data_IF_895362899251
#
_entry.id   IF_895362899251
#
_cell.length_a   1.000
_cell.length_b   1.000
_cell.length_c   1.000
_cell.angle_alpha   90.00
_cell.angle_beta   90.00
_cell.angle_gamma   90.00
#
_symmetry.space_group_name_H-M   'P 1'
#
loop_
_entity.id
_entity.type
_entity.pdbx_description
1 polymer ?
#
# COMPACT_ATOMS: atom_id res chain seq x y z
N UNK A 1 -18.87 18.93 8.16
CA UNK A 1 -19.44 17.90 7.97
C UNK A 1 -18.46 16.53 7.41
N UNK A 2 -17.35 16.94 6.87
CA UNK A 2 -16.44 16.32 6.22
C UNK A 2 -15.52 15.64 7.35
N UNK A 3 -15.56 16.58 8.15
CA UNK A 3 -14.21 15.97 9.47
C UNK A 3 -14.68 14.99 10.40
N UNK A 4 -16.57 15.01 10.57
CA UNK A 4 -17.11 13.51 11.21
C UNK A 4 -16.78 12.36 10.52
N UNK A 5 -16.90 12.00 9.01
CA UNK A 5 -16.88 10.84 8.34
C UNK A 5 -15.17 10.65 8.61
N UNK A 6 -13.97 10.94 8.95
CA UNK A 6 -12.65 10.42 9.28
C UNK A 6 -12.80 10.15 10.36
N UNK A 7 -13.13 10.51 11.19
CA UNK A 7 -13.57 10.07 12.95
C UNK A 7 -13.99 8.59 13.06
N UNK A 8 -15.54 8.69 11.99
CA UNK A 8 -16.23 7.73 12.26
C UNK A 8 -15.71 6.83 11.59
N UNK A 9 -14.75 6.60 10.19
CA UNK A 9 -14.28 5.64 10.08
C UNK A 9 -12.80 4.69 10.20
N UNK A 10 -12.17 5.88 11.65
CA UNK A 10 -11.22 5.25 12.62
C UNK A 10 -11.57 5.04 13.64
N UNK A 11 -13.08 5.35 14.35
CA UNK A 11 -13.96 4.29 15.32
C UNK A 11 -14.32 3.34 14.69
N UNK A 12 -14.63 3.14 13.96
CA UNK A 12 -15.10 2.00 13.26
C UNK A 12 -13.82 0.82 12.88
N UNK A 13 -12.74 1.37 12.35
CA UNK A 13 -11.52 0.53 13.01
C UNK A 13 -11.00 0.09 13.93
N UNK A 14 -11.12 1.08 15.00
CA UNK A 14 -10.87 0.53 16.59
C UNK A 14 -12.25 -0.78 17.18
N UNK A 15 -13.40 -0.12 16.74
CA UNK A 15 -14.38 -1.24 17.28
C UNK A 15 -14.16 -2.39 16.87
N UNK A 16 -13.65 -2.67 15.42
CA UNK A 16 -13.75 -4.11 15.35
C UNK A 16 -12.67 -5.05 16.03
N UNK A 17 -11.73 -4.16 16.72
CA UNK A 17 -10.48 -4.80 17.78
C UNK A 17 -10.73 -5.27 18.50
N UNK A 18 -12.21 -4.78 19.23
CA UNK A 18 -12.66 -4.98 20.07
C UNK A 18 -13.18 -6.50 20.25
N UNK A 19 -14.04 -6.74 19.52
CA UNK A 19 -15.19 -7.71 19.52
C UNK A 19 -14.52 -9.59 18.75
N UNK A 20 -12.84 -9.64 19.22
CA UNK A 20 -12.07 -10.40 18.77
C UNK A 20 -11.54 -11.46 20.22
N UNK A 21 -11.67 -10.67 21.13
CA UNK A 21 -10.88 -11.21 22.38
C UNK A 21 -11.50 -12.81 22.76
N UNK A 22 -12.37 -13.36 22.54
CA UNK A 22 -12.76 -14.85 22.96
C UNK A 22 -12.46 -15.99 21.99
N UNK A 23 -11.79 -15.88 20.54
CA UNK A 23 -11.61 -16.61 20.23
C UNK A 23 -10.20 -17.60 20.67
N UNK A 24 -11.16 -19.12 20.93
CA UNK A 24 -9.93 -20.12 21.37
C UNK A 24 -8.92 -19.84 20.60
N UNK A 25 -7.26 -20.26 21.80
CA UNK A 25 -6.16 -20.33 21.31
C UNK A 25 -6.20 -21.71 20.63
N UNK A 26 -6.24 -21.92 19.43
CA UNK A 26 -5.72 -22.95 18.55
C UNK A 26 -4.45 -22.64 18.48
N UNK A 27 -3.33 -23.88 18.75
CA UNK A 27 -2.00 -23.75 19.21
C UNK A 27 -1.92 -23.78 17.46
N UNK A 28 -0.78 -22.79 17.06
CA UNK A 28 -0.91 -21.96 16.20
C UNK A 28 0.35 -22.78 15.21
N UNK A 29 -0.41 -23.55 14.14
CA UNK A 29 0.85 -24.52 13.41
C UNK A 29 1.43 -23.14 12.97
N UNK A 30 3.14 -23.36 12.78
CA UNK A 30 3.90 -22.94 12.12
C UNK A 30 3.55 -22.15 10.52
N UNK A 31 3.29 -21.48 10.25
CA UNK A 31 3.18 -20.34 9.40
C UNK A 31 4.51 -20.39 8.10
N UNK A 32 5.00 -21.10 7.86
CA UNK A 32 6.27 -21.63 6.71
C UNK A 32 5.86 -21.86 5.49
N UNK A 33 5.91 -21.15 4.39
CA UNK A 33 6.20 -21.89 3.00
C UNK A 33 6.14 -20.31 2.15
N UNK A 34 5.74 -20.75 1.08
CA UNK A 34 5.52 -19.44 -0.18
C UNK A 34 4.24 -18.84 -0.28
N UNK A 35 4.06 -17.96 -0.54
CA UNK A 35 2.61 -17.17 -0.11
C UNK A 35 2.46 -15.99 -1.60
N UNK A 36 0.87 -15.96 -1.61
CA UNK A 36 0.97 -15.06 -2.87
C UNK A 36 0.29 -13.90 -2.62
N UNK A 37 0.25 -12.99 -2.94
CA UNK A 37 -0.07 -11.95 -2.37
C UNK A 37 -1.21 -10.82 -3.72
N UNK A 38 -2.46 -10.94 -3.53
CA UNK A 38 -3.13 -9.92 -4.77
C UNK A 38 -4.12 -8.83 -3.86
N UNK A 39 -3.58 -7.45 -3.97
CA UNK A 39 -4.65 -6.35 -3.53
C UNK A 39 -4.56 -5.52 -4.54
N UNK A 40 -5.39 -4.56 -3.91
CA UNK A 40 -6.18 -3.31 -4.35
C UNK A 40 -5.92 -1.96 -3.17
N UNK A 41 -5.57 -1.02 -4.01
CA UNK A 41 -5.29 0.02 -3.73
C UNK A 41 -6.32 1.61 -4.10
N UNK A 42 -6.68 2.04 -2.79
CA UNK A 42 -7.28 3.22 -3.74
C UNK A 42 -6.87 4.95 -2.47
N UNK A 43 -6.54 6.05 -3.52
CA UNK A 43 -6.25 7.01 -2.21
C UNK A 43 -5.86 8.52 -3.45
N UNK A 44 -4.59 9.06 -2.75
CA UNK A 44 -4.73 10.44 -3.69
C UNK A 44 -3.13 11.06 -3.12
N UNK A 45 -2.95 11.81 -3.55
CA UNK A 45 -1.67 12.75 -2.88
C UNK A 45 -2.11 13.59 -1.83
N UNK A 46 -0.72 13.58 -1.47
CA UNK A 46 -0.79 14.64 -0.06
C UNK A 46 0.23 15.83 -0.46
N UNK A 47 -0.36 16.83 -1.03
CA UNK A 47 0.00 17.86 -1.67
C UNK A 47 0.33 18.86 -0.66
N UNK A 48 1.69 19.60 -0.92
CA UNK A 48 1.63 20.87 0.01
C UNK A 48 1.98 21.94 -0.29
N UNK A 49 0.87 23.28 -0.55
CA UNK A 49 1.10 24.08 -1.61
C UNK A 49 2.26 24.86 -0.93
N UNK A 50 2.90 25.09 -2.11
CA UNK A 50 4.29 25.92 -1.84
C UNK A 50 3.82 27.41 -1.66
N UNK A 51 2.54 27.69 -1.58
CA UNK A 51 2.33 29.39 -1.47
C UNK A 51 1.77 29.22 0.51
N UNK A 52 2.67 28.74 0.95
CA UNK A 52 2.40 29.05 2.79
C UNK A 52 0.90 29.00 3.28
N UNK A 53 -0.14 28.56 2.80
CA UNK A 53 -1.58 28.35 3.15
C UNK A 53 -1.79 26.89 3.56
N UNK A 54 -2.06 27.08 4.18
CA UNK A 54 -2.81 24.80 5.14
C UNK A 54 -2.85 24.05 4.09
N UNK A 55 -1.90 23.37 4.56
CA UNK A 55 -2.37 22.03 3.76
C UNK A 55 -3.22 21.40 3.51
N UNK A 56 -4.17 21.63 2.55
CA UNK A 56 -5.25 21.52 1.96
C UNK A 56 -4.84 19.97 1.30
N UNK A 57 -5.89 18.82 2.19
CA UNK A 57 -5.64 17.48 1.68
C UNK A 57 -6.44 17.84 0.35
N UNK A 58 -5.80 17.92 -0.85
CA UNK A 58 -6.26 18.23 -1.95
C UNK A 58 -6.49 16.36 -2.56
N UNK A 59 -7.33 16.26 -3.00
CA UNK A 59 -7.97 14.38 -3.17
C UNK A 59 -8.10 14.64 -4.91
N UNK A 60 -7.43 15.75 -5.62
CA UNK A 60 -7.44 16.54 -6.78
C UNK A 60 -6.92 15.40 -7.70
N UNK A 61 -5.97 14.50 -7.17
CA UNK A 61 -5.59 13.31 -8.28
C UNK A 61 -5.66 11.84 -7.32
N UNK A 62 -6.75 11.28 -7.37
CA UNK A 62 -6.52 10.10 -6.72
C UNK A 62 -5.97 9.39 -7.45
N UNK A 63 -5.21 8.26 -7.29
CA UNK A 63 -4.86 7.37 -7.34
C UNK A 63 -5.04 5.59 -7.22
N UNK A 64 -5.38 4.90 -7.90
CA UNK A 64 -5.26 3.63 -7.50
C UNK A 64 -4.38 2.74 -8.02
N UNK A 65 -4.49 0.88 -7.50
CA UNK A 65 -3.46 0.07 -7.72
C UNK A 65 -4.04 -1.45 -7.53
N UNK A 66 -3.63 -2.22 -8.16
CA UNK A 66 -3.29 -3.24 -7.69
C UNK A 66 -2.07 -3.67 -7.69
N UNK A 67 -1.85 -4.82 -7.27
CA UNK A 67 -0.61 -5.47 -6.64
C UNK A 67 -0.45 -6.74 -6.59
N UNK A 68 1.00 -7.71 -7.54
CA UNK A 68 0.30 -8.54 -6.90
C UNK A 68 2.36 -9.64 -6.26
N UNK A 69 2.12 -10.56 -5.16
CA UNK A 69 3.66 -10.03 -4.96
C UNK A 69 3.59 -11.60 -4.41
N UNK A 70 4.84 -12.45 -4.51
CA UNK A 70 5.10 -13.92 -4.60
C UNK A 70 6.57 -13.79 -3.25
N UNK A 71 5.99 -14.55 -2.54
CA UNK A 71 7.06 -14.37 -1.78
C UNK A 71 7.00 -15.99 -0.34
N UNK A 72 8.05 -16.21 0.46
CA UNK A 72 8.36 -16.45 1.04
C UNK A 72 7.95 -16.43 2.71
N UNK A 73 7.23 -16.91 3.20
CA UNK A 73 7.36 -16.74 5.11
C UNK A 73 8.18 -17.58 5.29
N UNK A 74 8.57 -16.73 6.32
CA UNK A 74 9.67 -18.03 7.49
C UNK A 74 9.58 -17.90 8.71
N UNK A 75 8.35 -17.66 8.85
CA UNK A 75 7.80 -17.70 10.51
C UNK A 75 6.53 -17.09 10.72
N UNK A 76 6.03 -17.32 11.94
CA UNK A 76 4.33 -16.62 11.49
C UNK A 76 4.21 -14.80 11.54
N UNK A 77 6.03 -14.77 12.12
CA UNK A 77 5.62 -13.01 11.77
C UNK A 77 6.20 -12.53 10.63
N UNK A 78 7.38 -13.37 10.04
CA UNK A 78 7.88 -12.12 8.84
C UNK A 78 7.70 -13.27 7.39
N UNK A 79 7.66 -12.54 6.81
CA UNK A 79 7.41 -12.85 5.02
C UNK A 79 8.22 -12.06 4.06
N UNK A 80 8.86 -12.44 3.23
CA UNK A 80 9.85 -11.86 2.35
C UNK A 80 8.91 -11.49 0.97
N UNK A 81 9.20 -10.77 0.03
CA UNK A 81 8.39 -11.24 -1.49
C UNK A 81 8.73 -10.33 -2.06
N UNK A 82 8.58 -10.77 -3.58
CA UNK A 82 8.59 -9.69 -4.86
C UNK A 82 8.05 -9.66 -5.64
N UNK A 83 7.18 -8.86 -6.28
CA UNK A 83 6.22 -8.60 -7.35
C UNK A 83 6.43 -7.38 -7.74
N UNK A 84 5.44 -6.81 -8.76
CA UNK A 84 4.60 -6.26 -9.52
C UNK A 84 3.88 -5.32 -9.21
N UNK A 85 3.24 -3.96 -9.13
CA UNK A 85 2.36 -3.23 -8.92
C UNK A 85 1.52 -2.59 -10.25
N UNK A 86 0.80 -2.24 -10.41
CA UNK A 86 0.19 -1.59 -11.52
C UNK A 86 -0.97 -0.01 -10.76
N UNK A 87 -0.07 1.03 -10.73
CA UNK A 87 -0.64 2.44 -10.57
C UNK A 87 -0.99 3.31 -11.08
N UNK A 88 -2.05 3.38 -11.15
CA UNK A 88 -2.99 4.53 -12.18
C UNK A 88 -3.05 5.92 -11.42
N UNK A 89 -3.57 6.91 -11.71
CA UNK A 89 -3.83 8.39 -11.69
C UNK A 89 -5.06 8.57 -12.84
N UNK A 90 -6.44 8.51 -12.02
CA UNK A 90 -7.46 8.72 -12.75
C UNK A 90 -7.60 10.49 -13.51
N UNK A 91 -6.75 11.11 -13.37
CA UNK A 91 -7.43 12.57 -14.20
C UNK A 91 -6.24 13.22 -14.71
N UNK A 92 -5.27 12.40 -15.26
CA UNK A 92 -4.09 12.19 -16.06
C UNK A 92 -3.71 11.25 -17.09
N UNK A 93 -4.51 10.37 -16.97
CA UNK A 93 -4.05 8.93 -17.57
C UNK A 93 -2.96 8.47 -17.41
N UNK A 94 -2.11 8.91 -16.10
CA UNK A 94 -0.52 8.22 -16.04
C UNK A 94 -0.99 6.91 -14.80
N UNK A 95 0.25 5.95 -15.58
CA UNK A 95 0.36 4.58 -15.17
C UNK A 95 1.26 4.51 -15.27
N UNK A 96 2.16 3.65 -14.03
CA UNK A 96 2.90 3.12 -13.76
C UNK A 96 3.46 1.75 -12.87
N UNK A 97 4.24 1.16 -13.45
CA UNK A 97 4.46 -0.63 -13.29
C UNK A 97 5.69 -0.48 -12.48
N UNK A 98 5.55 -0.40 -10.94
CA UNK A 98 6.36 -0.45 -9.82
C UNK A 98 6.77 -2.10 -9.76
N UNK A 99 8.17 -2.33 -9.69
CA UNK A 99 8.84 -3.41 -9.14
C UNK A 99 9.05 -3.44 -7.88
N UNK A 100 8.82 -4.21 -7.09
CA UNK A 100 8.98 -3.99 -5.72
C UNK A 100 9.80 -5.24 -4.95
N UNK A 101 10.29 -5.28 -3.58
CA UNK A 101 10.40 -6.14 -3.04
C UNK A 101 9.52 -5.64 -1.66
N UNK A 102 9.02 -6.43 -0.80
CA UNK A 102 8.37 -6.23 0.24
C UNK A 102 8.63 -7.13 1.41
N UNK A 103 8.66 -6.22 2.94
CA UNK A 103 9.21 -7.12 3.53
C UNK A 103 7.90 -6.81 4.73
N UNK A 104 7.31 -8.12 5.20
CA UNK A 104 5.42 -8.25 6.14
C UNK A 104 6.36 -8.70 7.60
N UNK A 105 5.78 -7.82 8.32
CA UNK A 105 6.02 -7.96 9.70
C UNK A 105 4.61 -7.96 10.53
N UNK A 106 4.38 -9.13 10.80
CA UNK A 106 2.96 -9.52 11.65
C UNK A 106 3.11 -9.64 13.11
N UNK A 107 2.20 -8.77 13.90
CA UNK A 107 2.94 -8.17 15.35
C UNK A 107 2.51 -9.44 16.05
N UNK A 108 1.98 -9.91 15.93
CA UNK A 108 1.22 -11.30 16.76
C UNK A 108 0.34 -12.51 15.86
N UNK A 109 0.40 -13.66 16.71
CA UNK A 109 0.05 -15.00 16.01
C UNK A 109 -0.72 -15.12 16.88
N UNK A 110 -2.25 -14.41 16.36
CA UNK A 110 -3.59 -14.54 15.91
C UNK A 110 -4.76 -14.38 15.05
N UNK A 111 -5.47 -15.25 15.22
CA UNK A 111 -6.26 -15.10 14.26
C UNK A 111 -6.39 -13.26 13.73
N UNK A 112 -6.54 -12.23 14.50
CA UNK A 112 -6.52 -10.72 14.19
C UNK A 112 -5.36 -10.61 14.24
N UNK A 113 -4.61 -10.05 13.59
CA UNK A 113 -3.53 -9.41 13.18
C UNK A 113 -3.11 -8.15 13.13
N UNK A 114 -2.48 -7.27 13.79
CA UNK A 114 -1.97 -6.16 13.33
C UNK A 114 -0.63 -6.44 12.60
N UNK A 115 -0.47 -5.87 11.48
CA UNK A 115 0.67 -5.88 10.98
C UNK A 115 1.43 -4.58 10.21
N UNK A 116 2.86 -4.82 9.66
CA UNK A 116 3.53 -3.63 8.99
C UNK A 116 4.19 -4.07 8.22
N UNK A 117 4.45 -3.60 6.59
CA UNK A 117 5.13 -4.06 5.78
C UNK A 117 6.14 -2.28 5.17
N UNK A 118 6.75 -2.81 4.38
CA UNK A 118 7.58 -1.61 3.99
C UNK A 118 8.46 -2.42 2.44
N UNK A 119 7.91 -1.14 2.14
CA UNK A 119 8.59 -1.89 0.27
C UNK A 119 9.20 -0.93 -0.01
N UNK A 120 10.34 -1.31 -1.17
CA UNK A 120 10.93 -0.67 -1.82
C UNK A 120 11.38 -1.02 -3.24
N UNK A 121 11.32 -0.19 -4.11
CA UNK A 121 11.47 -1.13 -5.69
C UNK A 121 11.83 0.30 -6.31
N UNK A 122 11.90 0.11 -7.94
CA UNK A 122 11.81 0.99 -9.02
C UNK A 122 10.12 0.80 -9.79
N UNK A 123 9.99 2.08 -10.58
CA UNK A 123 8.66 2.31 -10.66
C UNK A 123 9.01 2.28 -12.14
N UNK A 124 8.49 1.50 -13.25
CA UNK A 124 9.00 1.68 -14.50
C UNK A 124 7.81 2.78 -14.99
N UNK A 125 8.18 3.58 -16.04
CA UNK A 125 6.48 4.22 -16.93
C UNK A 125 6.67 3.18 -18.24
N UNK A 126 5.23 2.47 -18.58
CA UNK A 126 5.24 1.77 -19.86
C UNK A 126 5.45 2.70 -21.01
N UNK A 127 6.15 2.57 -22.10
CA UNK A 127 5.76 3.27 -23.15
C UNK A 127 4.86 3.05 -24.01
N UNK A 128 4.04 3.91 -23.69
CA UNK A 128 2.45 3.88 -24.68
C UNK A 128 2.91 4.84 -25.85
N UNK A 129 2.17 4.94 -26.78
CA UNK A 129 2.32 5.74 -28.04
C UNK A 129 2.03 7.37 -28.12
N UNK A 130 1.57 7.46 -27.05
CA UNK A 130 1.28 9.10 -26.45
C UNK A 130 2.26 9.74 -25.89
N UNK A 131 2.07 11.08 -26.14
CA UNK A 131 3.16 11.84 -25.82
C UNK A 131 3.56 12.01 -24.19
N UNK A 132 4.69 11.41 -23.69
CA UNK A 132 4.93 11.10 -22.03
C UNK A 132 4.74 12.34 -21.32
N UNK A 133 3.84 12.43 -20.21
CA UNK A 133 3.59 13.45 -19.52
C UNK A 133 4.50 13.96 -18.82
N UNK A 134 4.23 15.47 -18.69
CA UNK A 134 5.35 16.52 -18.22
C UNK A 134 6.46 16.16 -16.67
N UNK A 135 5.19 15.49 -16.17
CA UNK A 135 5.67 14.34 -14.59
C UNK A 135 5.60 13.01 -14.82
N UNK A 136 6.60 12.07 -15.22
CA UNK A 136 6.00 10.57 -15.58
C UNK A 136 6.57 10.00 -13.69
N UNK A 137 5.75 8.99 -13.26
CA UNK A 137 6.21 8.35 -12.55
C UNK A 137 7.30 7.02 -12.47
N UNK A 138 8.56 7.41 -12.71
CA UNK A 138 9.50 6.70 -13.02
C UNK A 138 10.98 7.21 -11.87
N UNK A 139 11.40 5.81 -11.89
CA UNK A 139 12.47 5.92 -10.84
C UNK A 139 12.20 4.87 -9.46
N UNK A 140 12.80 5.47 -8.22
CA UNK A 140 12.73 5.06 -6.62
C UNK A 140 11.73 4.84 -6.24
N UNK A 141 10.42 4.02 -5.43
CA UNK A 141 9.85 3.98 -5.06
C UNK A 141 10.22 3.58 -3.73
N UNK A 142 9.41 4.25 -2.44
CA UNK A 142 9.59 3.38 -1.16
C UNK A 142 7.91 3.30 -0.64
N UNK A 143 7.48 2.27 0.02
CA UNK A 143 6.05 2.43 0.44
C UNK A 143 6.41 1.75 2.15
N UNK A 144 5.50 2.20 2.91
CA UNK A 144 5.41 1.38 4.35
C UNK A 144 3.39 0.88 4.71
N UNK A 145 2.77 0.26 5.19
CA UNK A 145 1.96 -0.32 4.77
C UNK A 145 1.64 -0.21 6.62
N UNK A 146 0.63 0.06 7.32
CA UNK A 146 0.44 -0.79 8.13
C UNK A 146 -1.38 -0.76 8.31
N UNK A 147 -1.59 -2.39 8.98
CA UNK A 147 -3.33 -2.87 8.84
C UNK A 147 -3.25 -4.15 9.79
N UNK A 148 -4.13 -4.38 9.25
CA UNK A 148 -5.14 -5.58 9.96
C UNK A 148 -5.31 -6.72 8.92
N UNK A 149 -4.66 -7.66 9.30
CA UNK A 149 -5.02 -9.10 8.84
C UNK A 149 -5.79 -10.05 9.42
N UNK A 150 -7.04 -10.90 8.70
CA UNK A 150 -7.43 -12.08 9.47
C UNK A 150 -7.35 -13.22 8.73
N UNK A 151 -6.40 -14.04 9.74
CA UNK A 151 -6.19 -15.27 9.39
C UNK A 151 -7.46 -16.12 8.86
N UNK A 152 -7.73 -17.16 7.86
CA UNK A 152 -8.50 -18.15 7.70
C UNK A 152 -7.93 -19.15 7.94
N UNK A 153 -8.84 -20.51 8.33
CA UNK A 153 -7.88 -21.76 7.94
C UNK A 153 -7.12 -21.92 6.57
N UNK A 154 -5.97 -22.61 7.78
CA UNK A 154 -4.51 -22.83 6.44
C UNK A 154 -4.15 -21.01 6.28
N UNK A 155 -2.79 -21.07 5.31
CA UNK A 155 -2.14 -20.20 4.96
C UNK A 155 -2.65 -18.99 4.31
N UNK A 156 -4.43 -18.63 4.75
CA UNK A 156 -5.36 -17.73 3.98
C UNK A 156 -5.17 -16.42 4.66
N UNK A 157 -5.24 -15.42 4.63
CA UNK A 157 -5.66 -13.88 4.91
C UNK A 157 -5.60 -13.14 4.42
N UNK A 158 -7.36 -12.60 4.90
CA UNK A 158 -7.61 -10.85 4.53
C UNK A 158 -7.21 -10.15 4.79
N UNK A 159 -6.85 -8.98 4.19
CA UNK A 159 -6.30 -7.49 5.43
C UNK A 159 -6.99 -6.49 4.96
N UNK A 160 -6.76 -5.74 5.44
CA UNK A 160 -7.08 -3.94 5.36
C UNK A 160 -5.70 -3.39 5.90
N UNK A 161 -5.21 -1.81 5.13
CA UNK A 161 -3.99 -1.37 5.30
C UNK A 161 -4.29 -0.13 4.54
N UNK A 162 -3.52 1.30 5.62
CA UNK A 162 -3.32 2.06 5.15
C UNK A 162 -2.16 2.45 4.22
N UNK A 163 -1.55 2.32 3.19
CA UNK A 163 -0.70 2.47 2.77
C UNK A 163 -0.20 4.20 2.27
N UNK A 164 1.17 4.64 3.22
CA UNK A 164 1.95 5.50 2.87
C UNK A 164 3.54 5.37 1.74
N UNK A 165 3.24 5.85 0.68
CA UNK A 165 4.20 5.99 -0.22
C UNK A 165 4.95 7.17 -0.92
N UNK A 166 6.42 6.93 -1.29
CA UNK A 166 6.25 8.06 -1.73
C UNK A 166 7.72 7.54 -3.57
N UNK A 167 7.12 8.38 -4.48
CA UNK A 167 7.60 7.64 -5.57
C UNK A 167 8.08 8.35 -6.10
N UNK A 168 9.51 8.59 -6.86
CA UNK A 168 10.54 9.32 -7.70
C UNK A 168 9.31 9.77 -8.72
N UNK A 169 9.73 11.08 -9.20
CA UNK A 169 9.01 11.79 -10.30
C UNK A 169 9.99 12.70 -10.98
N UNK A 170 10.16 12.17 -12.51
CA UNK A 170 10.76 12.68 -13.80
C UNK A 170 9.98 13.89 -14.47
N UNK A 171 10.94 14.77 -14.85
CA UNK A 171 10.17 15.62 -15.73
C UNK A 171 11.14 15.75 -16.67
N UNK A 172 10.13 15.56 -18.17
CA UNK A 172 10.58 15.07 -19.23
C UNK A 172 11.70 16.51 -20.01
N UNK A 173 11.70 17.89 -19.46
CA UNK A 173 12.25 18.89 -19.45
C UNK A 173 13.77 19.03 -19.26
N UNK A 174 14.01 18.15 -17.71
CA UNK A 174 14.96 18.94 -17.01
C UNK A 174 15.47 17.49 -16.44
N UNK A 175 16.15 16.97 -16.63
CA UNK A 175 17.06 15.55 -16.40
C UNK A 175 17.57 15.18 -15.08
N UNK A 176 17.36 16.56 -14.76
CA UNK A 176 18.28 16.72 -13.39
C UNK A 176 16.59 16.92 -12.22
N UNK A 177 15.61 16.82 -12.54
CA UNK A 177 14.51 17.31 -11.27
C UNK A 177 14.07 16.04 -10.67
N UNK A 178 14.59 15.71 -10.18
CA UNK A 178 13.99 14.41 -9.05
C UNK A 178 13.58 14.67 -8.14
N UNK A 179 11.74 14.87 -7.99
CA UNK A 179 11.32 15.05 -7.00
C UNK A 179 10.43 13.41 -6.15
N UNK A 180 10.61 13.39 -5.28
CA UNK A 180 9.43 12.48 -4.05
C UNK A 180 8.22 13.10 -4.25
N UNK A 181 6.96 12.05 -4.40
CA UNK A 181 5.72 12.32 -4.10
C UNK A 181 5.13 11.80 -3.34
N UNK A 182 4.59 12.11 -2.14
CA UNK A 182 4.45 11.42 -0.99
C UNK A 182 2.63 11.27 -1.70
N UNK A 183 2.48 10.04 -1.50
CA UNK A 183 1.01 9.60 -1.14
C UNK A 183 0.30 8.47 -0.85
N UNK A 184 -0.93 8.57 0.18
CA UNK A 184 -1.66 7.96 1.15
C UNK A 184 -2.70 7.34 0.06
N UNK A 185 -2.78 5.66 0.20
CA UNK A 185 -3.96 5.14 -0.04
C UNK A 185 -4.41 4.33 1.01
N UNK A 186 -5.29 3.54 1.03
CA UNK A 186 -6.29 2.83 1.48
C UNK A 186 -6.48 1.19 0.82
N UNK A 187 -5.76 0.19 1.38
CA UNK A 187 -5.40 -0.96 0.66
C UNK A 187 -6.02 -2.38 1.24
N UNK A 188 -6.90 -3.27 0.48
CA UNK A 188 -7.22 -4.57 0.78
C UNK A 188 -6.55 -5.32 0.25
N UNK A 189 -6.02 -6.56 0.13
CA UNK A 189 -5.52 -7.69 -0.21
C UNK A 189 -6.00 -8.99 0.37
N UNK A 190 -5.32 -10.26 -0.20
CA UNK A 190 -5.74 -11.43 -0.10
C UNK A 190 -4.24 -12.05 -0.10
N UNK A 191 -4.03 -12.92 0.47
CA UNK A 191 -2.78 -13.95 1.16
C UNK A 191 -3.44 -15.04 0.81
N UNK A 192 -2.56 -16.12 -0.05
CA UNK A 192 -3.25 -17.64 -0.42
C UNK A 192 -2.11 -18.28 0.28
#
# INVERSE_FOLDING_TARGET
MKKFFVVTMMAALLGTVSFGASAQEKKAEQDKGFWFDVSASAGGMVMRNPAGSNAKFGMNRASYGIDAVFGYRFNNYVALGAGAQFVGEINRNDVSIPIIVRVRYDMLDKMVTPFLAAEVGYSVYPYSAKPRPQYAREGAIGAGTIGVAIKSDGNHRAYLGVVGSAVQVTNDGARWYRKFRPELRVKIGYEF
#
